data_IF_237260087780
#
_entry.id   IF_237260087780
#
_cell.length_a   1.000
_cell.length_b   1.000
_cell.length_c   1.000
_cell.angle_alpha   90.00
_cell.angle_beta   90.00
_cell.angle_gamma   90.00
#
_symmetry.space_group_name_H-M   'P 1'
#
loop_
_entity.id
_entity.type
_entity.pdbx_description
1 polymer ?
#
# COMPACT_ATOMS: atom_id res chain seq x y z
N UNK A 1 28.21 35.96 12.21
CA UNK A 1 27.29 35.20 12.88
C UNK A 1 26.65 34.35 11.94
N UNK A 2 26.82 33.29 11.26
CA UNK A 2 26.26 32.05 10.22
C UNK A 2 25.03 31.36 10.87
N UNK A 3 23.85 31.51 10.24
CA UNK A 3 23.19 30.80 10.62
C UNK A 3 22.68 30.50 9.56
N UNK A 4 23.07 29.53 8.23
CA UNK A 4 22.44 28.49 7.21
C UNK A 4 20.98 27.80 7.69
N UNK A 5 19.95 28.99 6.81
CA UNK A 5 18.79 28.80 6.76
C UNK A 5 18.66 27.11 6.16
N UNK A 6 18.68 25.90 7.02
CA UNK A 6 18.07 24.33 6.58
C UNK A 6 16.85 24.49 5.64
N UNK A 7 17.00 24.16 4.64
CA UNK A 7 15.86 23.88 3.59
C UNK A 7 14.90 22.67 4.23
N UNK A 8 14.07 22.84 4.13
CA UNK A 8 13.07 21.83 5.05
C UNK A 8 12.84 21.00 3.92
N UNK A 9 13.45 19.90 3.59
CA UNK A 9 12.95 18.96 2.94
C UNK A 9 12.29 17.68 3.59
N UNK A 10 10.71 18.96 3.54
CA UNK A 10 9.95 18.00 3.69
C UNK A 10 9.80 17.37 2.34
N UNK A 11 9.41 15.98 2.21
CA UNK A 11 9.65 15.31 1.45
C UNK A 11 7.78 15.12 1.52
N UNK A 12 7.21 16.03 0.74
CA UNK A 12 5.48 15.95 0.89
C UNK A 12 5.38 14.56 0.39
N UNK A 13 5.08 13.54 1.47
CA UNK A 13 4.00 12.55 0.99
C UNK A 13 3.09 13.05 0.46
N UNK A 14 2.51 12.96 -0.41
CA UNK A 14 1.41 13.41 -0.94
C UNK A 14 0.70 11.73 -0.75
N UNK A 15 -0.50 12.57 0.11
CA UNK A 15 -1.39 11.17 0.29
C UNK A 15 -1.78 11.47 -0.95
N UNK A 16 -1.29 10.44 -1.72
CA UNK A 16 -2.11 9.91 -3.19
C UNK A 16 -3.61 9.25 -2.12
N UNK A 17 -5.05 9.63 -2.46
CA UNK A 17 -5.84 9.16 -2.43
C UNK A 17 -5.89 7.39 -3.15
N UNK A 18 -5.82 6.19 -1.90
CA UNK A 18 -5.49 5.10 -2.64
C UNK A 18 -7.23 4.88 -2.88
N UNK A 19 -7.21 4.74 -4.43
CA UNK A 19 -8.28 4.50 -4.58
C UNK A 19 -8.38 2.36 -5.04
N UNK A 20 -9.43 2.09 -5.07
CA UNK A 20 -9.48 0.64 -5.94
C UNK A 20 -9.47 0.82 -7.52
N UNK A 21 -9.29 1.56 -8.04
CA UNK A 21 -8.90 2.09 -9.67
C UNK A 21 -7.36 2.25 -9.79
N UNK A 22 -6.48 3.00 -8.76
CA UNK A 22 -5.58 2.89 -8.51
C UNK A 22 -4.89 2.00 -8.40
N UNK A 23 -5.23 1.32 -7.55
CA UNK A 23 -4.76 -0.16 -7.26
C UNK A 23 -4.99 -1.22 -8.49
N UNK A 24 -5.58 -1.35 -9.20
CA UNK A 24 -5.46 -2.10 -10.41
C UNK A 24 -4.85 -1.82 -11.53
N UNK A 25 -4.89 -0.11 -11.67
CA UNK A 25 -3.75 0.68 -13.07
C UNK A 25 -2.46 0.14 -12.23
N UNK A 26 -1.91 0.33 -11.21
CA UNK A 26 -0.70 -0.24 -10.73
C UNK A 26 -0.42 -1.67 -11.08
N UNK A 27 -0.98 -2.90 -10.49
CA UNK A 27 -1.21 -4.21 -10.61
C UNK A 27 -1.10 -4.66 -12.37
N UNK A 28 -1.38 -3.75 -13.22
CA UNK A 28 -1.50 -3.79 -15.01
C UNK A 28 -0.23 -3.37 -15.61
N UNK A 29 0.33 -2.33 -14.20
CA UNK A 29 1.85 -2.34 -14.56
C UNK A 29 3.38 -3.06 -14.14
N UNK A 30 2.95 -3.60 -12.85
CA UNK A 30 4.02 -4.88 -12.30
C UNK A 30 2.93 -5.13 -10.88
N UNK A 31 3.99 -5.87 -9.98
CA UNK A 31 3.93 -6.31 -8.56
C UNK A 31 3.79 -5.11 -8.07
N UNK A 32 2.73 -5.16 -6.81
CA UNK A 32 2.35 -3.79 -5.86
C UNK A 32 2.52 -4.13 -4.75
N UNK A 33 4.00 -3.66 -3.87
CA UNK A 33 3.83 -3.86 -2.60
C UNK A 33 3.00 -3.12 -1.93
N UNK A 34 2.33 -3.25 -0.39
CA UNK A 34 1.49 -2.62 -0.01
C UNK A 34 1.93 -2.78 1.58
N UNK A 35 1.67 -1.71 2.11
CA UNK A 35 2.30 -1.26 3.29
C UNK A 35 0.66 -1.46 4.18
N UNK A 36 0.69 -1.99 5.33
CA UNK A 36 -0.52 -2.04 6.08
C UNK A 36 -0.78 -1.38 7.52
N UNK A 37 -1.42 -0.37 7.94
CA UNK A 37 -1.68 -0.67 9.22
C UNK A 37 -1.64 -1.73 10.19
N UNK A 38 -0.91 -2.04 11.71
CA UNK A 38 -1.14 -2.76 12.27
C UNK A 38 -0.39 -4.06 12.07
N UNK A 39 -0.06 -4.29 10.09
CA UNK A 39 0.73 -5.59 9.97
C UNK A 39 2.29 -4.99 9.78
N UNK A 40 3.10 -6.04 10.33
CA UNK A 40 4.61 -5.80 10.28
C UNK A 40 5.36 -5.94 8.77
N UNK A 41 4.62 -7.34 8.04
CA UNK A 41 4.75 -7.67 6.63
C UNK A 41 4.49 -6.83 5.66
N UNK A 42 5.06 -7.07 4.53
CA UNK A 42 4.32 -6.30 3.59
C UNK A 42 3.60 -7.30 3.00
N UNK A 43 2.33 -6.86 2.67
CA UNK A 43 1.44 -7.65 1.77
C UNK A 43 1.72 -7.07 0.19
N UNK A 44 1.56 -7.89 -0.57
CA UNK A 44 1.28 -8.01 -2.08
C UNK A 44 0.03 -7.88 -3.00
N UNK A 45 -0.30 -6.75 -3.45
CA UNK A 45 -2.15 -6.70 -3.93
C UNK A 45 -1.53 -7.87 -5.31
N UNK A 46 -2.95 -8.50 -5.23
CA UNK A 46 -3.26 -9.47 -6.04
C UNK A 46 -4.26 -9.19 -6.74
N UNK A 47 -5.20 -8.18 -6.47
CA UNK A 47 -6.59 -7.86 -6.90
C UNK A 47 -7.18 -6.59 -6.46
N UNK A 48 -8.08 -5.67 -7.30
CA UNK A 48 -9.39 -4.77 -6.16
C UNK A 48 -10.70 -5.51 -6.48
N UNK A 49 -11.17 -5.21 -5.40
CA UNK A 49 -12.52 -5.97 -5.53
C UNK A 49 -13.48 -4.95 -6.35
N UNK A 50 -14.15 -5.94 -7.51
CA UNK A 50 -14.54 -5.10 -8.80
C UNK A 50 -15.95 -4.60 -8.46
N UNK A 51 -16.07 -4.31 -7.29
CA UNK A 51 -17.59 -3.80 -6.81
C UNK A 51 -17.56 -2.59 -6.11
N UNK A 52 -16.85 -1.52 -6.23
CA UNK A 52 -16.71 -0.58 -5.47
C UNK A 52 -16.24 -0.57 -4.05
N UNK A 53 -15.88 -1.52 -2.93
CA UNK A 53 -16.16 -1.51 -1.41
C UNK A 53 -15.36 -1.18 -0.70
N UNK A 54 -14.53 -0.89 -1.54
CA UNK A 54 -13.35 0.33 -0.64
C UNK A 54 -12.20 -0.78 -0.25
N UNK A 55 -11.88 -2.32 -0.97
CA UNK A 55 -11.09 -2.89 -0.50
C UNK A 55 -9.81 -3.32 -1.67
N UNK A 56 -9.14 -4.69 -1.50
CA UNK A 56 -8.28 -4.57 -2.30
C UNK A 56 -8.06 -6.66 -1.68
N UNK A 57 -7.52 -6.75 -2.55
CA UNK A 57 -7.11 -8.46 -2.62
C UNK A 57 -5.56 -8.53 -2.15
N UNK A 58 -5.52 -8.55 -0.95
CA UNK A 58 -3.66 -8.83 -1.04
C UNK A 58 -2.89 -10.46 -0.42
N UNK A 59 -2.41 -10.70 -0.50
CA UNK A 59 -1.50 -11.68 -0.28
C UNK A 59 -0.57 -11.17 0.93
N UNK A 60 -1.03 -11.60 1.89
CA UNK A 60 -0.71 -11.23 3.75
C UNK A 60 -0.47 -12.40 4.60
N UNK A 61 0.92 -12.46 5.47
CA UNK A 61 1.37 -13.35 6.12
C UNK A 61 0.36 -13.69 7.42
N UNK A 62 -0.33 -14.45 7.22
CA UNK A 62 -1.46 -14.73 8.42
C UNK A 62 -0.35 -16.02 9.74
N UNK A 63 -0.37 -15.29 10.71
CA UNK A 63 0.81 -15.83 11.95
C UNK A 63 -0.19 -16.66 12.55
N UNK A 64 -1.62 -17.31 12.42
CA UNK A 64 -2.42 -18.60 13.08
C UNK A 64 -2.03 -19.31 12.26
N UNK A 65 -1.90 -19.38 11.06
CA UNK A 65 -1.28 -20.73 10.11
C UNK A 65 -0.03 -20.62 9.69
N UNK A 66 0.84 -19.26 10.09
CA UNK A 66 2.35 -19.59 9.68
C UNK A 66 2.23 -19.63 7.83
N UNK A 67 1.51 -19.17 7.07
CA UNK A 67 1.75 -19.16 5.57
C UNK A 67 0.98 -17.81 4.85
N UNK A 68 1.32 -17.65 4.04
CA UNK A 68 0.80 -16.53 3.18
C UNK A 68 -0.67 -16.76 2.79
N UNK A 69 -1.64 -15.72 2.74
CA UNK A 69 -2.99 -16.08 2.35
C UNK A 69 -3.38 -15.31 1.40
N UNK A 70 -4.19 -15.02 0.75
CA UNK A 70 -5.40 -14.28 -0.06
C UNK A 70 -6.40 -13.47 1.21
N UNK A 71 -6.14 -12.40 1.59
CA UNK A 71 -7.55 -11.60 2.39
C UNK A 71 -7.70 -11.00 1.68
N UNK A 72 -9.01 -10.20 2.29
CA UNK A 72 -9.69 -8.46 1.86
C UNK A 72 -9.06 -7.52 2.59
N UNK A 73 -8.33 -7.04 2.25
CA UNK A 73 -8.04 -5.41 2.76
C UNK A 73 -8.56 -4.11 2.78
N UNK A 74 -9.00 -3.55 3.75
CA UNK A 74 -9.46 -2.43 3.03
C UNK A 74 -8.82 -1.11 3.00
N UNK A 75 -8.97 -0.64 1.91
CA UNK A 75 -8.22 0.31 1.59
C UNK A 75 -8.10 1.62 2.16
N UNK A 76 -8.80 2.14 3.64
CA UNK A 76 -8.42 3.00 4.55
C UNK A 76 -7.27 2.36 5.82
N UNK A 77 -6.97 0.80 5.56
CA UNK A 77 -5.78 0.52 6.18
C UNK A 77 -4.49 0.55 5.41
N UNK A 78 -4.23 0.62 4.16
CA UNK A 78 -3.26 0.77 3.49
C UNK A 78 -2.65 1.90 3.67
N UNK A 79 -1.49 1.78 4.29
CA UNK A 79 -0.37 2.78 4.67
C UNK A 79 0.23 3.84 3.41
N UNK A 80 0.50 2.83 3.06
CA UNK A 80 1.44 2.94 1.69
C UNK A 80 1.58 1.92 0.20
N UNK A 81 2.01 2.20 -0.73
CA UNK A 81 1.95 1.24 -1.81
C UNK A 81 3.62 1.51 -2.56
N UNK A 82 4.27 0.05 -2.81
CA UNK A 82 5.33 0.34 -3.55
C UNK A 82 5.62 -0.77 -5.09
N UNK A 83 5.60 0.22 -6.34
CA UNK A 83 5.85 -0.60 -7.47
C UNK A 83 7.26 -0.74 -7.49
N UNK A 84 7.16 -2.57 -8.20
CA UNK A 84 8.44 -3.20 -8.19
C UNK A 84 8.16 -3.57 -9.55
N UNK A 85 9.28 -2.66 -10.34
CA UNK A 85 9.12 -3.17 -11.98
C UNK A 85 10.28 -3.73 -12.54
#
# INVERSE_FOLDING_TARGET
MNVISSPDVGGQEMKKTITPKLLLDLLAIGSVDLELWGQSEIAKLVGAGMRSEGYALAKVWSPEIRREVIDLVAITDIKGMKVSV
#
